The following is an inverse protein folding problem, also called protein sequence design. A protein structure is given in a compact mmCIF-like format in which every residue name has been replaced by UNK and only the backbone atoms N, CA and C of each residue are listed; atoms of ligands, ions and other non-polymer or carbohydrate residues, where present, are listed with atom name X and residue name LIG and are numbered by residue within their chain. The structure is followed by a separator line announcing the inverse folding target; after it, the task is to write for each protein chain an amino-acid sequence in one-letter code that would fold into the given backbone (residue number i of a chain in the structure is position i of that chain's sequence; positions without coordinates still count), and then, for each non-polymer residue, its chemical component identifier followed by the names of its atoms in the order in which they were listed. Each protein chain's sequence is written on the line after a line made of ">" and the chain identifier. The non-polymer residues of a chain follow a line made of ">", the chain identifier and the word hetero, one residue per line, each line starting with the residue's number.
data_IF_336023600150
#
_entry.id   IF_336023600150
#
_cell.length_a   1.000
_cell.length_b   1.000
_cell.length_c   1.000
_cell.angle_alpha   90.00
_cell.angle_beta   90.00
_cell.angle_gamma   90.00
#
_symmetry.space_group_name_H-M   'P 1'
#
loop_
_entity.id
_entity.type
_entity.pdbx_description
1 polymer ?
#
# COMPACT_ATOMS: atom_id res chain seq x y z
N UNK A 1 10.09 8.08 -18.74
CA UNK A 1 10.06 6.60 -19.71
C UNK A 1 10.91 6.27 -19.38
N UNK A 2 12.65 6.41 -20.00
CA UNK A 2 14.06 6.13 -19.62
C UNK A 2 14.28 4.96 -18.33
N UNK A 3 13.89 5.76 -16.93
CA UNK A 3 13.94 5.15 -15.86
C UNK A 3 13.23 3.23 -16.06
N UNK A 4 11.85 3.39 -16.31
CA UNK A 4 10.72 2.11 -16.59
C UNK A 4 11.71 1.45 -17.85
N UNK A 5 12.68 1.86 -18.74
CA UNK A 5 13.26 1.20 -19.90
C UNK A 5 14.53 0.54 -18.89
N UNK A 6 14.85 1.00 -18.38
CA UNK A 6 16.12 0.47 -18.00
C UNK A 6 16.07 -0.28 -16.54
N UNK A 7 14.94 0.07 -15.94
CA UNK A 7 14.59 -0.88 -14.76
C UNK A 7 14.50 -2.46 -15.59
N UNK A 8 13.91 -2.25 -17.00
CA UNK A 8 13.27 -3.73 -17.08
C UNK A 8 13.98 -4.09 -17.69
N UNK A 9 15.06 -3.74 -18.53
CA UNK A 9 15.97 -4.02 -18.98
C UNK A 9 17.03 -4.43 -18.63
N UNK A 10 17.58 -4.22 -17.22
CA UNK A 10 18.85 -4.19 -16.51
C UNK A 10 18.47 -5.48 -15.13
N UNK A 11 16.89 -5.80 -14.95
CA UNK A 11 16.57 -6.77 -14.14
C UNK A 11 16.94 -5.90 -12.87
N UNK A 12 17.08 -4.80 -12.12
CA UNK A 12 17.84 -4.34 -11.37
C UNK A 12 16.81 -3.14 -10.56
N UNK A 13 17.68 -3.33 -9.13
CA UNK A 13 16.86 -2.53 -8.09
C UNK A 13 16.61 -1.17 -8.16
N UNK A 14 15.40 -0.70 -7.98
CA UNK A 14 15.21 0.90 -8.58
C UNK A 14 15.98 1.90 -8.47
N UNK A 15 16.92 1.64 -7.27
CA UNK A 15 18.25 2.51 -6.75
C UNK A 15 19.19 2.77 -7.92
N UNK A 16 19.55 1.74 -8.52
CA UNK A 16 21.03 1.65 -9.77
C UNK A 16 19.57 1.77 -10.95
N UNK A 17 18.69 1.71 -11.13
CA UNK A 17 17.64 1.90 -12.50
C UNK A 17 17.91 3.69 -11.92
N UNK A 18 17.57 4.56 -10.58
CA UNK A 18 17.76 6.03 -10.76
C UNK A 18 19.02 6.23 -11.34
N UNK A 19 20.26 5.86 -11.02
CA UNK A 19 21.69 6.15 -10.86
C UNK A 19 21.49 6.44 -12.14
N UNK A 20 21.46 5.33 -13.23
CA UNK A 20 21.50 5.09 -14.37
C UNK A 20 20.78 6.14 -15.48
N UNK A 21 19.54 6.27 -15.28
CA UNK A 21 18.41 7.30 -15.53
C UNK A 21 19.59 8.79 -15.72
N UNK A 22 19.91 8.79 -13.99
CA UNK A 22 20.47 9.98 -14.32
C UNK A 22 22.09 10.15 -14.55
N UNK A 23 22.61 9.20 -15.07
CA UNK A 23 23.81 8.82 -15.48
C UNK A 23 23.62 9.18 -17.22
N UNK A 24 22.40 9.15 -17.50
CA UNK A 24 22.11 9.25 -19.35
C UNK A 24 20.99 10.58 -19.52
N UNK A 25 20.53 11.49 -18.70
CA UNK A 25 20.16 12.39 -18.55
C UNK A 25 20.77 13.17 -18.14
N UNK A 26 21.73 13.11 -17.81
CA UNK A 26 22.52 14.84 -17.01
C UNK A 26 23.53 14.74 -18.29
N UNK A 27 24.21 13.99 -19.25
CA UNK A 27 24.79 14.13 -20.13
C UNK A 27 24.36 14.47 -21.77
N UNK A 28 22.98 13.94 -21.53
CA UNK A 28 22.09 13.97 -22.29
C UNK A 28 22.09 15.37 -22.46
N UNK A 29 21.34 15.99 -21.43
CA UNK A 29 20.66 17.46 -21.49
C UNK A 29 21.88 18.66 -21.13
N UNK A 30 23.38 18.00 -21.48
CA UNK A 30 24.32 18.65 -21.75
C UNK A 30 24.98 18.92 -23.06
N UNK A 31 24.78 17.57 -23.57
CA UNK A 31 24.65 17.97 -25.12
C UNK A 31 24.19 18.66 -25.55
N UNK A 32 22.83 19.03 -25.19
CA UNK A 32 21.54 19.81 -25.95
C UNK A 32 21.94 21.12 -25.73
N UNK A 33 22.54 21.21 -24.62
CA UNK A 33 22.88 22.86 -23.99
C UNK A 33 21.57 23.23 -23.59
N UNK A 34 20.83 22.46 -22.92
CA UNK A 34 19.16 22.93 -22.19
C UNK A 34 19.48 23.69 -21.26
N UNK A 35 20.44 23.36 -20.47
CA UNK A 35 20.77 23.73 -19.13
C UNK A 35 22.29 23.53 -18.40
N UNK A 36 22.66 24.23 -18.03
CA UNK A 36 24.10 24.44 -17.17
C UNK A 36 23.81 22.98 -15.99
N UNK A 37 25.06 22.63 -15.71
CA UNK A 37 25.02 21.26 -14.98
C UNK A 37 24.77 21.69 -13.53
N UNK A 38 24.75 23.29 -12.84
CA UNK A 38 24.26 23.97 -11.55
C UNK A 38 22.92 23.52 -12.03
N UNK A 39 22.10 24.16 -12.52
CA UNK A 39 20.64 24.34 -12.48
C UNK A 39 19.71 22.95 -12.79
N UNK A 40 20.52 21.89 -13.07
CA UNK A 40 20.16 20.56 -12.79
C UNK A 40 20.32 19.66 -11.91
N UNK A 41 21.58 20.18 -11.20
CA UNK A 41 21.54 19.65 -9.49
C UNK A 41 20.86 20.70 -8.46
N UNK A 42 20.15 21.59 -9.09
CA UNK A 42 19.32 22.40 -8.08
C UNK A 42 18.14 21.87 -7.85
N UNK A 43 17.72 21.46 -9.57
CA UNK A 43 16.01 20.43 -10.15
C UNK A 43 15.93 19.33 -9.08
N UNK A 44 17.27 18.93 -8.81
CA UNK A 44 17.09 16.81 -8.22
C UNK A 44 16.85 17.75 -6.80
N UNK A 45 18.07 18.41 -6.20
CA UNK A 45 17.09 19.11 -4.82
C UNK A 45 16.03 19.42 -4.58
N UNK A 46 15.88 20.21 -5.41
CA UNK A 46 14.23 20.68 -5.49
C UNK A 46 13.25 19.83 -5.24
N UNK A 47 13.56 18.39 -6.64
CA UNK A 47 12.78 17.54 -6.51
C UNK A 47 12.44 16.54 -4.90
N UNK A 48 13.96 16.82 -4.25
CA UNK A 48 13.63 15.85 -3.11
C UNK A 48 13.07 16.77 -2.24
N UNK A 49 13.34 17.91 -2.35
CA UNK A 49 12.46 18.97 -1.31
C UNK A 49 11.34 18.78 -1.31
N UNK A 50 10.49 18.20 -2.46
CA UNK A 50 9.09 18.59 -2.64
C UNK A 50 8.25 17.05 -2.07
N UNK A 51 9.30 16.19 -1.96
CA UNK A 51 8.50 14.67 -1.42
C UNK A 51 9.14 15.11 0.24
N UNK A 52 9.77 15.78 0.92
CA UNK A 52 9.85 15.36 2.10
C UNK A 52 8.73 15.93 3.33
N UNK A 53 7.27 16.87 3.02
CA UNK A 53 6.53 16.25 3.93
C UNK A 53 5.48 14.77 3.86
N UNK A 54 5.45 14.46 2.38
CA UNK A 54 5.08 13.03 2.44
C UNK A 54 6.11 12.12 2.81
N UNK A 55 7.18 12.18 3.08
CA UNK A 55 8.04 11.03 3.64
C UNK A 55 7.51 11.77 5.39
N UNK A 56 7.61 12.79 5.47
CA UNK A 56 6.96 13.12 7.22
C UNK A 56 6.05 12.37 7.30
N UNK A 57 5.31 12.32 6.60
CA UNK A 57 3.60 11.88 6.78
C UNK A 57 3.22 10.29 6.85
N UNK A 58 4.10 9.57 6.11
CA UNK A 58 4.93 8.03 6.00
C UNK A 58 5.33 7.80 7.20
N UNK A 59 6.16 8.38 7.25
CA UNK A 59 6.94 7.89 9.09
C UNK A 59 6.07 8.15 10.01
N UNK A 60 4.88 9.23 10.41
CA UNK A 60 4.15 9.13 11.16
C UNK A 60 3.19 8.04 11.26
N UNK A 61 2.63 7.67 10.09
CA UNK A 61 1.42 6.57 10.03
C UNK A 61 2.30 5.38 10.30
N UNK A 62 3.33 4.88 9.42
CA UNK A 62 4.08 4.19 10.26
C UNK A 62 4.33 3.82 11.86
N UNK A 63 4.74 4.70 12.67
CA UNK A 63 4.50 4.63 13.68
C UNK A 63 3.54 4.64 14.62
N UNK A 64 2.44 5.15 13.99
CA UNK A 64 1.04 4.83 14.51
C UNK A 64 0.61 3.41 14.49
N UNK A 65 0.92 3.04 13.28
CA UNK A 65 0.65 1.51 12.60
C UNK A 65 1.54 0.40 13.82
N UNK A 66 3.00 1.06 14.18
CA UNK A 66 3.65 0.09 14.84
C UNK A 66 3.03 0.17 16.15
N UNK A 67 2.66 0.96 16.71
CA UNK A 67 1.70 1.27 18.10
C UNK A 67 0.64 0.46 18.06
N UNK A 68 -0.07 0.33 17.25
CA UNK A 68 -1.48 -0.47 16.44
C UNK A 68 -0.82 -1.96 16.76
N UNK A 69 -0.21 -2.56 16.08
CA UNK A 69 0.52 -3.82 16.22
C UNK A 69 1.49 -4.08 17.83
N UNK A 70 1.59 -3.58 18.12
CA UNK A 70 2.04 -3.29 19.61
C UNK A 70 0.84 -4.25 20.40
N UNK A 71 -0.18 -3.19 20.63
CA UNK A 71 -1.26 -3.34 21.34
C UNK A 71 -2.30 -4.86 20.63
N UNK A 72 -1.93 -5.53 19.69
CA UNK A 72 -2.31 -6.87 18.93
C UNK A 72 -3.70 -6.55 18.43
N UNK A 73 -4.25 -5.18 18.54
CA UNK A 73 -5.08 -4.92 17.58
C UNK A 73 -5.34 -5.66 16.76
N UNK A 74 -4.71 -5.77 15.53
CA UNK A 74 -5.00 -7.63 14.89
C UNK A 74 -6.14 -8.81 15.00
N UNK A 75 -5.03 -9.17 16.41
CA UNK A 75 -5.27 -10.58 17.55
C UNK A 75 -6.82 -9.85 18.27
N UNK A 76 -6.82 -8.97 18.64
CA UNK A 76 -8.52 -8.30 19.30
C UNK A 76 -9.50 -8.48 18.26
N UNK A 77 -8.97 -8.05 17.34
CA UNK A 77 -10.41 -8.28 16.14
C UNK A 77 -10.68 -9.08 15.74
N UNK A 78 -9.81 -10.26 15.78
CA UNK A 78 -9.62 -11.67 15.06
C UNK A 78 -10.44 -12.65 16.32
N UNK A 79 -10.14 -12.35 17.71
CA UNK A 79 -10.82 -13.32 18.95
C UNK A 79 -12.32 -12.57 19.21
N UNK A 80 -12.28 -11.30 18.87
CA UNK A 80 -13.53 -10.98 19.09
C UNK A 80 -14.64 -11.72 17.68
N UNK A 81 -14.59 -11.78 16.36
CA UNK A 81 -14.78 -12.33 15.69
C UNK A 81 -15.03 -13.81 15.74
N UNK A 82 -14.02 -14.64 15.96
CA UNK A 82 -13.85 -15.91 15.94
C UNK A 82 -14.86 -16.55 16.43
N UNK A 83 -15.76 -16.52 17.43
CA UNK A 83 -17.26 -17.14 18.11
C UNK A 83 -18.19 -17.07 17.24
N UNK A 84 -18.21 -16.34 16.14
CA UNK A 84 -19.65 -15.99 14.99
C UNK A 84 -18.79 -16.12 13.65
N UNK A 85 -17.40 -17.34 13.46
CA UNK A 85 -16.92 -17.19 11.90
C UNK A 85 -17.48 -19.13 12.16
N UNK A 86 -18.19 -18.82 10.51
CA UNK A 86 -18.11 -19.93 10.10
C UNK A 86 -17.12 -20.08 8.58
N UNK A 87 -17.29 -21.67 8.45
CA UNK A 87 -16.28 -22.00 7.03
C UNK A 87 -16.60 -20.96 6.16
N UNK A 88 -17.74 -20.59 5.91
CA UNK A 88 -17.99 -20.15 4.59
C UNK A 88 -18.32 -18.61 4.60
N UNK A 89 -18.37 -17.76 5.96
CA UNK A 89 -18.68 -16.63 6.56
C UNK A 89 -16.46 -16.49 6.55
N UNK A 90 -15.76 -17.06 6.90
CA UNK A 90 -14.51 -16.34 7.27
C UNK A 90 -13.81 -16.02 6.29
N UNK A 91 -13.77 -16.08 4.79
CA UNK A 91 -13.06 -15.17 4.23
C UNK A 91 -13.75 -13.76 4.12
N UNK A 92 -15.00 -13.88 3.78
CA UNK A 92 -15.43 -12.18 3.74
C UNK A 92 -15.35 -11.37 4.98
N UNK A 93 -15.59 -11.96 6.31
CA UNK A 93 -15.25 -11.17 7.22
C UNK A 93 -14.37 -11.00 7.89
N UNK A 94 -13.12 -11.92 7.08
CA UNK A 94 -11.80 -11.50 6.90
C UNK A 94 -11.08 -10.49 6.79
N UNK A 95 -12.15 -10.13 5.19
CA UNK A 95 -11.97 -9.51 4.46
C UNK A 95 -11.99 -8.15 4.96
N UNK A 96 -13.44 -8.07 5.87
CA UNK A 96 -14.09 -6.87 6.04
C UNK A 96 -13.02 -6.78 7.33
N UNK A 97 -13.07 -7.01 8.41
CA UNK A 97 -12.42 -7.02 9.37
C UNK A 97 -10.91 -6.13 9.22
N UNK A 98 -10.16 -7.04 8.21
CA UNK A 98 -8.95 -6.57 7.85
C UNK A 98 -9.20 -5.28 7.50
N UNK A 99 -9.92 -5.11 5.86
CA UNK A 99 -10.16 -4.30 5.43
C UNK A 99 -10.35 -2.49 6.26
N UNK A 100 -10.92 -2.85 7.17
CA UNK A 100 -11.28 -1.38 8.30
C UNK A 100 -10.12 -1.23 9.46
N UNK A 101 -9.24 -2.32 9.53
CA UNK A 101 -8.50 -2.11 9.95
C UNK A 101 -7.02 -1.73 9.20
N UNK A 102 -6.73 -1.89 7.81
CA UNK A 102 -5.81 -1.95 7.22
C UNK A 102 -6.04 -0.19 6.64
N UNK A 103 -7.74 0.57 6.14
CA UNK A 103 -7.83 1.68 6.43
C UNK A 103 -7.40 2.16 7.88
N UNK A 104 -7.63 2.07 8.76
CA UNK A 104 -7.47 3.03 9.88
C UNK A 104 -5.80 2.68 10.49
N UNK A 105 -5.27 2.09 10.28
CA UNK A 105 -3.73 2.02 10.19
C UNK A 105 -2.76 2.12 9.30
N UNK A 106 -3.72 2.80 8.10
CA UNK A 106 -2.66 3.05 6.81
C UNK A 106 -1.32 1.55 6.41
N UNK A 107 -1.57 0.75 7.04
CA UNK A 107 -0.86 -0.58 6.96
C UNK A 107 -1.09 -1.28 5.36
N UNK A 108 0.14 -1.64 4.79
CA UNK A 108 -0.30 -2.22 2.99
C UNK A 108 0.33 -3.58 2.89
N UNK A 109 1.41 -3.30 4.02
CA UNK A 109 2.09 -4.85 4.11
C UNK A 109 2.60 -5.67 5.44
N UNK A 110 2.12 -4.91 6.46
CA UNK A 110 2.40 -5.15 8.01
C UNK A 110 1.28 -6.02 8.42
N UNK A 111 -0.27 -5.19 8.06
CA UNK A 111 -1.42 -5.86 8.50
C UNK A 111 -1.56 -7.79 7.86
N UNK A 112 -1.29 -8.00 6.70
CA UNK A 112 -1.27 -9.52 6.34
C UNK A 112 -0.02 -10.22 6.93
N UNK A 113 0.96 -9.64 7.10
CA UNK A 113 2.10 -10.29 7.53
C UNK A 113 1.82 -11.09 9.33
N UNK A 114 1.73 -9.53 9.90
CA UNK A 114 0.77 -9.83 11.41
C UNK A 114 -0.30 -10.66 11.52
N UNK A 115 -1.08 -11.02 10.55
CA UNK A 115 -2.31 -11.21 10.89
C UNK A 115 -2.58 -12.45 10.16
N UNK A 116 -1.83 -13.04 9.43
CA UNK A 116 -1.83 -15.11 8.82
C UNK A 116 -1.17 -16.08 10.08
N UNK A 117 -0.46 -15.48 10.66
CA UNK A 117 -0.88 -16.23 12.35
C UNK A 117 -1.96 -16.54 12.77
N UNK A 118 -2.41 -15.67 12.68
CA UNK A 118 -3.75 -15.61 13.70
C UNK A 118 -4.81 -16.47 12.98
N UNK A 119 -5.26 -15.78 11.60
CA UNK A 119 -6.16 -16.28 10.87
C UNK A 119 -5.80 -17.83 10.55
N UNK A 120 -4.82 -17.86 10.28
CA UNK A 120 -4.79 -19.61 9.70
C UNK A 120 -5.19 -20.67 10.73
N UNK A 121 -4.86 -20.30 12.32
CA UNK A 121 -5.29 -21.81 12.58
C UNK A 121 -6.63 -21.42 13.09
N UNK A 122 -7.38 -20.44 13.11
CA UNK A 122 -9.04 -20.39 12.74
C UNK A 122 -9.42 -21.08 11.64
N UNK A 123 -8.91 -20.60 10.69
CA UNK A 123 -9.16 -21.20 9.18
C UNK A 123 -9.14 -23.11 8.97
N UNK A 124 -8.24 -23.27 9.99
CA UNK A 124 -8.11 -24.88 10.12
C UNK A 124 -9.08 -25.68 10.94
N UNK A 125 -9.69 -24.61 12.27
CA UNK A 125 -10.37 -25.06 13.34
C UNK A 125 -11.35 -25.30 12.69
N UNK A 126 -12.29 -24.15 11.75
CA UNK A 126 -13.71 -24.13 10.68
C UNK A 126 -13.47 -24.81 9.41
N UNK A 127 -12.85 -25.41 8.91
CA UNK A 127 -12.64 -26.39 7.65
C UNK A 127 -12.77 -25.33 6.87
N UNK A 128 -12.38 -24.40 6.49
CA UNK A 128 -12.53 -23.21 6.01
C UNK A 128 -11.43 -23.55 4.55
N UNK A 129 -11.59 -22.70 3.19
CA UNK A 129 -10.89 -22.86 2.27
C UNK A 129 -9.50 -21.88 2.37
N UNK A 130 -8.32 -22.54 3.06
CA UNK A 130 -7.14 -21.46 3.49
C UNK A 130 -6.87 -20.88 2.48
N UNK A 131 -6.66 -21.15 0.54
CA UNK A 131 -6.10 -19.92 -0.57
C UNK A 131 -7.35 -19.10 -0.54
N UNK A 132 -8.24 -19.36 0.07
CA UNK A 132 -9.81 -18.08 -0.12
C UNK A 132 -9.57 -16.92 1.11
N UNK A 133 -9.10 -17.73 1.81
CA UNK A 133 -8.90 -16.64 3.01
C UNK A 133 -7.66 -16.06 3.10
N UNK A 134 -6.73 -16.36 2.34
CA UNK A 134 -5.18 -15.64 2.18
C UNK A 134 -5.38 -14.58 1.09
N UNK A 135 -6.34 -14.94 0.07
CA UNK A 135 -7.18 -14.28 -0.73
C UNK A 135 -7.56 -12.94 -0.15
N UNK A 136 -8.75 -13.26 0.85
CA UNK A 136 -9.32 -12.59 1.67
C UNK A 136 -8.07 -11.32 2.19
N UNK A 137 -7.39 -11.69 2.80
CA UNK A 137 -6.50 -11.15 4.09
C UNK A 137 -5.42 -9.88 2.87
N UNK A 138 -4.93 -10.53 1.52
CA UNK A 138 -4.04 -9.96 0.65
C UNK A 138 -5.25 -8.75 -0.01
N UNK A 139 -6.86 -9.20 -0.33
CA UNK A 139 -7.68 -8.55 -0.84
C UNK A 139 -7.43 -7.16 0.04
N UNK A 140 -7.92 -7.61 1.64
CA UNK A 140 -8.25 -6.49 2.31
C UNK A 140 -6.41 -5.62 2.49
N UNK A 141 -5.32 -5.59 2.46
CA UNK A 141 -4.01 -5.13 2.35
C UNK A 141 -4.08 -3.87 1.33
N UNK A 142 -4.58 -4.97 -0.11
CA UNK A 142 -4.26 -3.31 -0.80
C UNK A 142 -5.56 -2.48 -0.85
N UNK A 143 -6.82 -3.06 -0.15
CA UNK A 143 -7.99 -2.32 -0.38
C UNK A 143 -7.48 -0.51 0.87
N UNK A 144 -6.93 -1.45 2.02
CA UNK A 144 -6.50 -0.32 2.97
C UNK A 144 -5.22 0.86 2.01
N UNK A 145 -4.48 0.37 1.57
CA UNK A 145 -3.37 0.76 1.04
C UNK A 145 -4.24 1.77 -0.03
N UNK A 146 -4.92 1.90 -1.10
CA UNK A 146 -5.74 2.87 -1.83
C UNK A 146 -6.93 3.42 -0.53
N UNK A 147 -7.61 3.15 0.04
CA UNK A 147 -8.57 3.65 0.78
C UNK A 147 -7.87 5.05 2.04
N UNK A 148 -7.31 4.61 2.25
CA UNK A 148 -6.52 5.18 3.44
C UNK A 148 -5.62 6.40 3.23
N UNK A 149 -5.88 7.69 4.28
CA UNK A 149 -5.83 8.61 3.12
C UNK A 149 -4.46 9.39 3.42
N UNK A 150 -3.32 8.56 4.00
CA UNK A 150 -2.91 8.64 5.03
C UNK A 150 -1.73 7.11 4.47
N UNK A 151 -1.86 6.70 3.82
CA UNK A 151 -0.93 5.64 3.38
C UNK A 151 0.06 6.17 2.04
N UNK A 152 1.13 5.19 2.68
CA UNK A 152 1.96 5.04 1.37
C UNK A 152 2.04 5.18 0.44
N UNK A 153 0.83 4.44 -0.50
CA UNK A 153 0.19 4.58 -1.90
C UNK A 153 -0.25 6.32 -2.18
N UNK A 154 -1.15 6.19 -1.52
CA UNK A 154 -2.09 7.93 -1.36
C UNK A 154 -1.29 8.76 -1.13
N UNK A 155 -0.34 8.94 -0.19
CA UNK A 155 0.32 10.14 -0.29
C UNK A 155 2.10 10.26 -1.17
N UNK A 156 2.18 8.82 -1.84
CA UNK A 156 3.29 8.77 -2.63
C UNK A 156 2.43 9.66 -4.38
N UNK A 157 1.24 9.03 -4.45
CA UNK A 157 0.75 9.52 -5.70
C UNK A 157 0.47 10.68 -6.18
N UNK A 158 -0.18 11.27 -4.70
CA UNK A 158 -0.92 12.65 -4.54
C UNK A 158 0.61 13.76 -4.89
N UNK A 159 1.69 13.19 -4.17
CA UNK A 159 2.59 14.33 -4.57
C UNK A 159 3.63 14.33 -5.58
N UNK A 160 3.25 13.07 -6.51
CA UNK A 160 4.07 12.91 -7.60
C UNK A 160 3.03 13.21 -8.40
N UNK A 161 2.05 13.64 -8.53
CA UNK A 161 1.02 14.13 -9.09
C UNK A 161 0.80 15.91 -9.11
N UNK A 162 1.89 15.98 -7.98
CA UNK A 162 1.23 17.47 -7.73
C UNK A 162 0.12 18.07 -7.16
N UNK A 163 -0.57 17.06 -6.79
CA UNK A 163 -1.79 17.05 -6.16
C UNK A 163 -2.24 17.43 -5.10
N UNK A 164 -3.59 17.60 -4.20
CA UNK A 164 -3.93 18.04 -2.98
C UNK A 164 -4.35 16.39 -2.66
N UNK A 165 -3.73 16.48 -1.51
CA UNK A 165 -3.65 14.83 -1.01
C UNK A 165 -4.88 14.11 -0.57
N UNK A 166 -5.64 15.17 -0.22
CA UNK A 166 -7.20 15.24 0.32
C UNK A 166 -8.34 14.93 -0.56
N UNK A 167 -7.86 15.63 -1.36
CA UNK A 167 -8.87 15.78 -2.84
C UNK A 167 -8.32 14.31 -3.96
N UNK A 168 -6.71 13.65 -3.57
CA UNK A 168 -6.76 12.84 -4.57
C UNK A 168 -7.55 11.40 -3.69
N UNK A 169 -7.52 11.15 -2.37
CA UNK A 169 -7.61 10.69 -1.60
C UNK A 169 -9.26 10.79 -1.90
N UNK A 170 -10.55 11.23 -1.64
CA UNK A 170 -11.60 11.43 -1.92
C UNK A 170 -12.19 11.51 -2.86
N UNK A 171 -11.06 11.47 -4.06
CA UNK A 171 -11.47 10.74 -5.35
C UNK A 171 -11.24 9.17 -5.68
N UNK A 172 -10.18 8.60 -4.88
CA UNK A 172 -9.92 7.24 -5.00
C UNK A 172 -10.97 6.67 -4.25
N UNK A 173 -11.58 6.96 -3.40
CA UNK A 173 -12.17 6.41 -2.11
C UNK A 173 -13.65 5.65 -2.73
N UNK A 174 -14.42 6.42 -3.23
CA UNK A 174 -15.96 5.66 -4.14
C UNK A 174 -15.55 4.44 -4.91
N UNK A 175 -14.36 4.53 -5.65
CA UNK A 175 -13.92 3.48 -6.75
C UNK A 175 -12.94 2.01 -5.63
N UNK A 176 -12.44 2.71 -4.68
CA UNK A 176 -11.43 1.61 -3.68
C UNK A 176 -13.23 0.78 -2.66
N UNK A 177 -14.08 1.42 -2.34
CA UNK A 177 -15.36 1.10 -2.00
C UNK A 177 -15.84 0.12 -3.03
N UNK A 178 -16.50 0.64 -4.16
CA UNK A 178 -16.75 -0.44 -5.34
C UNK A 178 -15.89 -1.36 -5.42
N UNK A 179 -14.82 -1.76 -5.71
CA UNK A 179 -14.00 -2.74 -5.65
C UNK A 179 -14.07 -3.35 -4.09
N UNK A 180 -14.18 -3.13 -3.27
CA UNK A 180 -14.22 -3.56 -2.33
C UNK A 180 -15.57 -4.49 -1.98
N UNK A 181 -16.61 -3.83 -2.48
CA UNK A 181 -18.19 -4.64 -2.27
C UNK A 181 -18.15 -6.02 -3.18
N UNK A 182 -17.67 -5.79 -4.23
CA UNK A 182 -17.41 -6.46 -5.43
C UNK A 182 -16.53 -7.81 -4.66
N UNK A 183 -15.59 -7.13 -4.14
CA UNK A 183 -14.27 -8.49 -3.30
C UNK A 183 -15.18 -9.34 -2.24
N UNK A 184 -15.73 -8.55 -1.24
CA UNK A 184 -16.51 -8.83 -0.44
C UNK A 184 -17.72 -10.10 -0.97
N UNK A 185 -18.78 -9.60 -1.65
CA UNK A 185 -19.92 -10.60 -2.81
C UNK A 185 -18.91 -11.78 -2.81
N UNK A 186 -17.72 -11.52 -3.90
CA UNK A 186 -16.82 -12.52 -4.27
C UNK A 186 -16.63 -13.66 -3.15
N UNK A 187 -16.23 -13.32 -1.76
CA UNK A 187 -15.63 -14.04 -1.21
C UNK A 187 -16.92 -14.69 -0.47
N UNK A 188 -17.94 -13.85 0.01
CA UNK A 188 -19.27 -14.72 0.62
C UNK A 188 -19.85 -16.35 -0.68
N UNK A 189 -19.57 -15.54 -1.80
CA UNK A 189 -20.07 -16.84 -2.88
C UNK A 189 -18.91 -17.51 -3.04
N UNK A 190 -18.06 -17.55 -3.00
CA UNK A 190 -17.00 -18.34 -3.48
C UNK A 190 -16.61 -19.16 -2.08
N UNK A 191 -16.71 -18.98 -1.37
CA UNK A 191 -16.62 -19.98 0.44
C UNK A 191 -17.41 -20.92 0.76
#
# INVERSE_FOLDING_TARGET
>A
MLLVGFTVYFDIDVWKGLLATLAVTIPFYMAQRLMPLADMLEQMIDGFKCMLPAIGTVIAAFIFKDVCDKLLLPQYVMDTLSPYMTAQLLPAMVFLSMAILAFATGSSWGIFAVTIPIVMPLAVAVDANIPLVIGALLSASSFGSQACFYSDSTVLAAQGSDCNLVSHAVTQLPYALLAAAIAFIGFLLLA
#
